data_IF_878388951679
#
_entry.id   IF_878388951679
#
_cell.length_a   1.000
_cell.length_b   1.000
_cell.length_c   1.000
_cell.angle_alpha   90.00
_cell.angle_beta   90.00
_cell.angle_gamma   90.00
#
_symmetry.space_group_name_H-M   'P 1'
#
loop_
_entity.id
_entity.type
_entity.pdbx_description
1 polymer ?
#
# COMPACT_ATOMS: atom_id res chain seq x y z
N UNK A 1 -3.84 -41.85 6.94
CA UNK A 1 -3.11 -40.69 7.84
C UNK A 1 -4.49 -39.34 7.48
N UNK A 2 -4.59 -38.21 8.61
CA UNK A 2 -6.13 -37.37 8.03
C UNK A 2 -5.27 -36.32 7.53
N UNK A 3 -6.14 -35.74 6.89
CA UNK A 3 -5.08 -33.95 6.51
C UNK A 3 -5.67 -32.82 7.41
N UNK A 4 -5.01 -31.83 7.54
CA UNK A 4 -6.00 -30.31 7.69
C UNK A 4 -5.07 -29.55 6.59
N UNK A 5 -6.24 -28.98 5.35
CA UNK A 5 -6.99 -27.82 5.67
C UNK A 5 -6.27 -26.61 5.11
N UNK A 6 -6.49 -25.90 4.29
CA UNK A 6 -5.99 -24.96 3.58
C UNK A 6 -7.30 -24.25 3.66
N UNK A 7 -7.47 -23.42 4.75
CA UNK A 7 -8.46 -22.23 5.38
C UNK A 7 -8.47 -21.29 4.18
N UNK A 8 -9.56 -21.48 3.45
CA UNK A 8 -9.69 -20.30 2.32
C UNK A 8 -10.75 -19.39 3.36
N UNK A 9 -10.64 -18.15 3.66
CA UNK A 9 -12.22 -17.36 3.83
C UNK A 9 -12.56 -16.67 2.69
N UNK A 10 -14.07 -17.83 2.27
CA UNK A 10 -15.08 -16.73 1.61
C UNK A 10 -15.62 -16.22 2.49
N UNK A 11 -15.70 -14.99 2.37
CA UNK A 11 -16.52 -13.93 3.36
C UNK A 11 -18.30 -14.61 2.95
N UNK A 12 -19.28 -14.93 3.72
CA UNK A 12 -20.23 -15.48 2.87
C UNK A 12 -21.26 -14.30 2.52
N UNK A 13 -22.56 -14.45 1.69
CA UNK A 13 -23.47 -13.31 1.09
C UNK A 13 -24.28 -12.87 2.14
N UNK A 14 -24.55 -12.68 3.40
CA UNK A 14 -25.28 -12.73 4.13
C UNK A 14 -24.44 -11.23 5.50
N UNK A 15 -23.59 -11.11 5.25
CA UNK A 15 -22.66 -9.76 5.75
C UNK A 15 -22.89 -8.71 4.91
N UNK A 16 -23.73 -8.54 4.06
CA UNK A 16 -23.95 -7.76 2.74
C UNK A 16 -25.17 -6.68 2.74
N UNK A 17 -25.97 -7.37 3.60
CA UNK A 17 -27.61 -6.80 4.10
C UNK A 17 -27.69 -5.64 5.15
N UNK A 18 -27.21 -4.56 5.20
CA UNK A 18 -27.54 -3.59 6.28
C UNK A 18 -27.72 -2.50 4.88
N UNK A 19 -28.99 -2.43 4.37
CA UNK A 19 -29.74 -1.55 3.78
C UNK A 19 -30.01 -0.01 5.05
N UNK A 20 -29.54 0.98 4.29
CA UNK A 20 -29.99 2.04 5.04
C UNK A 20 -28.83 3.24 6.10
N UNK A 21 -27.18 2.89 5.71
CA UNK A 21 -26.53 2.80 6.82
C UNK A 21 -25.16 4.38 5.97
N UNK A 22 -25.28 4.47 4.66
CA UNK A 22 -23.81 5.28 3.60
C UNK A 22 -23.86 6.14 4.40
N UNK A 23 -25.00 7.24 4.87
CA UNK A 23 -24.52 8.86 5.17
C UNK A 23 -24.31 8.58 6.64
N UNK A 24 -24.61 8.00 7.68
CA UNK A 24 -24.25 7.75 9.15
C UNK A 24 -22.73 7.08 9.17
N UNK A 25 -22.25 5.99 8.16
CA UNK A 25 -20.84 5.79 8.18
C UNK A 25 -19.47 6.92 7.29
N UNK A 26 -20.34 7.08 6.61
CA UNK A 26 -19.72 8.74 5.88
C UNK A 26 -19.36 9.64 7.07
N UNK A 27 -20.45 10.09 7.37
CA UNK A 27 -20.33 11.25 8.80
C UNK A 27 -19.48 10.68 9.98
N UNK A 28 -19.51 9.76 10.26
CA UNK A 28 -18.45 8.74 11.04
C UNK A 28 -17.00 9.13 10.59
N UNK A 29 -16.68 8.81 9.54
CA UNK A 29 -15.46 8.65 9.04
C UNK A 29 -14.95 10.54 9.00
N UNK A 30 -15.33 11.24 8.57
CA UNK A 30 -14.96 12.65 8.32
C UNK A 30 -14.55 13.19 9.69
N UNK A 31 -15.02 12.77 11.08
CA UNK A 31 -15.08 12.98 12.27
C UNK A 31 -13.42 11.81 12.62
N UNK A 32 -12.77 10.98 11.85
CA UNK A 32 -11.56 10.57 12.39
C UNK A 32 -10.33 11.20 12.40
N UNK A 33 -9.91 11.22 14.07
CA UNK A 33 -8.51 11.81 14.18
C UNK A 33 -7.47 10.53 13.10
N UNK A 34 -6.44 11.13 12.70
CA UNK A 34 -5.42 10.59 12.18
C UNK A 34 -4.69 9.03 13.51
N UNK A 35 -5.04 8.02 13.07
CA UNK A 35 -4.79 6.93 13.84
C UNK A 35 -3.03 6.74 13.77
N UNK A 36 -2.10 6.09 14.65
CA UNK A 36 -0.47 6.13 14.55
C UNK A 36 -0.97 4.63 15.38
N UNK A 37 -0.04 3.71 14.60
CA UNK A 37 0.34 2.83 15.14
C UNK A 37 1.92 2.01 14.82
N UNK A 38 2.35 1.08 15.79
CA UNK A 38 4.18 1.02 15.54
C UNK A 38 3.72 -0.23 14.19
N UNK A 39 5.23 -0.17 13.78
CA UNK A 39 5.96 -0.98 12.46
C UNK A 39 6.82 -1.80 13.34
N UNK A 40 6.94 -2.88 13.01
CA UNK A 40 7.96 -4.17 13.62
C UNK A 40 8.84 -3.69 11.95
N UNK A 41 8.38 -3.91 10.95
CA UNK A 41 9.56 -3.16 9.94
C UNK A 41 8.78 -2.98 8.27
N UNK A 42 9.98 -1.78 7.81
CA UNK A 42 9.41 -1.51 6.22
C UNK A 42 10.63 -1.49 5.09
N UNK A 43 9.58 -2.49 4.04
CA UNK A 43 11.32 -2.72 2.81
C UNK A 43 10.46 -2.12 1.39
N UNK A 44 11.25 -1.39 0.90
CA UNK A 44 10.94 -1.03 -0.40
C UNK A 44 12.08 -1.51 -1.36
N UNK A 45 12.24 -1.90 -2.22
CA UNK A 45 13.02 -2.47 -2.80
C UNK A 45 14.05 -3.23 -1.71
N UNK A 46 15.29 -3.40 -2.00
CA UNK A 46 16.32 -2.91 -0.94
C UNK A 46 16.65 -2.05 0.29
N UNK A 47 15.70 -1.18 0.54
CA UNK A 47 16.05 -0.57 1.75
C UNK A 47 14.74 -1.41 2.43
N UNK A 48 15.31 -1.72 3.85
CA UNK A 48 14.63 -2.38 5.00
C UNK A 48 15.16 -1.89 6.20
N UNK A 49 14.08 -1.43 6.95
CA UNK A 49 14.56 -1.09 8.50
C UNK A 49 13.37 -2.29 9.54
N UNK A 50 14.38 -2.27 10.17
CA UNK A 50 14.26 -3.20 11.64
C UNK A 50 13.25 -2.49 12.63
N UNK A 51 12.13 -2.28 13.27
CA UNK A 51 12.25 -1.66 14.27
C UNK A 51 12.77 -2.15 15.90
N UNK A 52 13.57 -1.82 16.43
CA UNK A 52 14.24 -2.49 18.02
C UNK A 52 13.07 -1.54 18.71
N UNK A 53 13.15 -0.95 18.89
CA UNK A 53 11.88 -0.20 19.61
C UNK A 53 10.45 0.61 19.18
N UNK A 54 9.81 0.57 20.48
CA UNK A 54 8.53 0.97 19.75
C UNK A 54 8.83 2.41 19.38
N UNK A 55 7.98 3.14 18.47
CA UNK A 55 7.92 4.28 18.70
C UNK A 55 9.13 4.82 17.17
N UNK A 56 10.33 3.92 17.01
CA UNK A 56 11.19 3.72 15.53
C UNK A 56 10.63 4.01 13.95
N UNK A 57 9.24 3.01 14.17
CA UNK A 57 8.65 3.00 12.74
C UNK A 57 7.26 2.85 13.47
N UNK A 58 6.78 3.96 12.97
CA UNK A 58 5.33 4.27 12.92
C UNK A 58 4.18 4.86 11.51
N UNK A 59 3.46 3.69 11.66
CA UNK A 59 2.21 3.72 10.44
C UNK A 59 1.45 5.09 11.19
N UNK A 60 0.73 5.69 10.12
CA UNK A 60 -0.25 6.53 10.41
C UNK A 60 -1.45 6.68 9.45
N UNK A 61 -2.38 6.67 9.28
CA UNK A 61 -3.37 6.70 8.77
C UNK A 61 -4.57 8.00 9.15
N UNK A 62 -4.45 8.81 7.69
CA UNK A 62 -5.69 9.93 7.88
C UNK A 62 -6.82 9.68 7.17
N UNK A 63 -7.72 8.43 7.35
CA UNK A 63 -8.89 8.70 7.22
C UNK A 63 -9.66 9.39 6.21
N UNK A 64 -10.38 10.19 7.08
CA UNK A 64 -10.70 11.40 6.11
C UNK A 64 -10.01 12.47 4.85
N UNK A 65 -8.84 12.06 5.59
CA UNK A 65 -8.12 12.66 4.49
C UNK A 65 -7.24 11.92 3.50
N UNK A 66 -7.91 10.68 3.22
CA UNK A 66 -7.44 9.78 2.56
C UNK A 66 -5.66 9.69 2.53
N UNK A 67 -5.14 9.28 3.03
CA UNK A 67 -3.45 9.32 3.57
C UNK A 67 -3.18 8.72 4.40
N UNK A 68 -1.72 8.24 4.02
CA UNK A 68 -1.14 6.45 4.54
C UNK A 68 0.38 7.79 5.02
N UNK A 69 0.69 7.48 5.84
CA UNK A 69 2.28 7.60 6.51
C UNK A 69 3.23 6.64 7.16
N UNK A 70 4.31 6.62 6.49
CA UNK A 70 5.50 5.87 7.53
C UNK A 70 6.38 6.98 8.31
N UNK A 71 6.37 6.65 8.81
CA UNK A 71 7.16 7.88 9.74
C UNK A 71 8.57 7.26 10.85
N UNK A 72 9.53 7.22 10.23
CA UNK A 72 10.87 6.98 10.52
C UNK A 72 11.78 7.46 11.40
N UNK A 73 12.17 7.53 12.68
CA UNK A 73 13.19 7.85 13.68
C UNK A 73 14.60 7.13 13.42
N UNK A 74 15.54 8.06 12.58
CA UNK A 74 16.70 7.59 12.30
C UNK A 74 17.90 8.38 13.15
N UNK A 75 18.58 8.27 13.51
CA UNK A 75 19.67 8.96 14.66
C UNK A 75 19.78 10.14 15.37
N UNK A 76 18.17 10.06 15.97
CA UNK A 76 17.40 11.48 16.76
C UNK A 76 16.35 12.11 15.99
N UNK A 77 16.64 11.94 14.45
CA UNK A 77 15.86 12.89 13.07
C UNK A 77 15.59 11.80 12.79
N UNK A 78 13.44 12.77 12.67
CA UNK A 78 12.35 12.00 11.83
C UNK A 78 12.82 12.34 10.34
N UNK A 79 11.79 11.04 9.62
CA UNK A 79 11.39 11.16 8.13
C UNK A 79 10.49 10.51 7.96
N UNK A 80 9.67 10.70 7.04
CA UNK A 80 8.49 10.49 6.36
C UNK A 80 7.80 10.27 5.25
N UNK A 81 7.59 8.94 4.86
CA UNK A 81 7.03 8.77 3.57
C UNK A 81 5.71 9.06 3.62
N UNK A 82 5.32 10.19 2.78
CA UNK A 82 3.55 10.71 2.70
C UNK A 82 3.30 9.97 1.45
N UNK A 83 1.74 9.56 1.53
CA UNK A 83 1.44 8.39 0.21
C UNK A 83 -0.34 8.66 0.27
N UNK A 84 -1.05 9.37 -0.75
CA UNK A 84 -2.03 10.04 -0.75
C UNK A 84 -3.03 8.54 -1.22
N UNK A 85 -3.90 8.13 -0.92
CA UNK A 85 -4.61 6.35 -1.05
C UNK A 85 -4.80 6.56 -2.39
N UNK A 86 -5.51 7.69 -3.13
CA UNK A 86 -5.83 7.57 -4.43
C UNK A 86 -4.74 7.18 -5.64
N UNK A 87 -3.41 7.35 -5.01
CA UNK A 87 -2.42 7.02 -5.75
C UNK A 87 -1.72 5.13 -5.31
N UNK A 88 -2.48 4.55 -4.64
CA UNK A 88 -2.66 3.45 -4.16
C UNK A 88 -3.37 2.28 -5.58
N UNK A 89 -2.68 1.93 -6.28
CA UNK A 89 -3.13 0.81 -7.14
C UNK A 89 -3.20 -1.05 -6.77
N UNK A 90 -2.57 -1.32 -6.05
CA UNK A 90 -3.06 -2.62 -5.19
C UNK A 90 -2.85 -2.77 -3.82
N UNK A 91 -3.75 -3.02 -3.09
CA UNK A 91 -3.29 -3.41 -2.03
C UNK A 91 -3.71 -4.72 -1.38
N UNK A 92 -2.77 -5.56 -0.50
CA UNK A 92 -3.31 -7.20 0.43
C UNK A 92 -2.67 -6.61 2.02
N UNK A 93 -3.05 -7.61 2.53
CA UNK A 93 -2.95 -7.83 4.24
C UNK A 93 -3.08 -9.27 4.01
N UNK A 94 -2.22 -9.38 5.00
CA UNK A 94 -1.84 -10.68 5.44
C UNK A 94 -1.99 -10.37 6.82
N UNK A 95 -3.30 -11.27 7.89
CA UNK A 95 -3.62 -11.40 9.10
C UNK A 95 -3.70 -12.89 9.66
N UNK A 96 -3.19 -13.51 10.59
CA UNK A 96 -3.13 -14.52 11.40
C UNK A 96 -3.59 -14.52 12.35
N UNK A 97 -3.88 -15.52 13.46
CA UNK A 97 -4.17 -15.37 14.98
C UNK A 97 -2.59 -15.52 15.16
N UNK A 98 -2.35 -14.67 16.51
CA UNK A 98 -0.57 -14.46 16.50
C UNK A 98 0.85 -14.59 16.01
N UNK A 99 0.22 -14.37 14.76
CA UNK A 99 1.03 -13.88 13.62
C UNK A 99 1.12 -12.30 13.15
N UNK A 100 2.62 -11.97 12.97
CA UNK A 100 2.78 -10.51 12.51
C UNK A 100 1.79 -10.18 11.56
N UNK A 101 1.24 -8.98 11.44
CA UNK A 101 0.34 -8.69 10.55
C UNK A 101 1.32 -8.08 9.37
N UNK A 102 0.74 -8.08 7.95
CA UNK A 102 2.00 -7.67 7.31
C UNK A 102 0.48 -6.93 6.34
N UNK A 103 1.38 -5.62 5.29
CA UNK A 103 0.48 -5.04 4.87
C UNK A 103 1.41 -4.67 3.59
N UNK A 104 0.77 -4.78 2.21
CA UNK A 104 1.54 -4.77 1.16
C UNK A 104 0.32 -3.67 0.52
N UNK A 105 1.11 -2.64 0.07
CA UNK A 105 0.72 -1.38 -1.01
C UNK A 105 1.57 -1.36 -3.00
N UNK A 106 1.16 -1.29 -3.18
CA UNK A 106 1.51 -0.69 -4.68
C UNK A 106 1.15 0.44 -5.16
N UNK A 107 2.06 1.25 -5.67
CA UNK A 107 1.50 2.50 -5.68
C UNK A 107 2.01 2.71 -7.03
N UNK A 108 1.09 4.17 -7.87
CA UNK A 108 1.10 4.56 -9.42
C UNK A 108 1.79 5.46 -9.09
N UNK A 109 2.19 6.40 -8.44
CA UNK A 109 2.81 8.04 -7.88
C UNK A 109 3.95 7.53 -7.03
N UNK A 110 5.20 7.79 -7.36
CA UNK A 110 5.89 8.16 -6.70
C UNK A 110 5.74 9.25 -5.48
N UNK A 111 5.83 8.49 -4.03
CA UNK A 111 5.40 9.16 -2.76
C UNK A 111 6.06 10.07 -1.89
N UNK A 112 5.59 11.76 -1.32
CA UNK A 112 6.24 12.27 -0.88
C UNK A 112 7.55 12.09 0.60
N UNK A 113 8.38 13.10 0.11
CA UNK A 113 9.70 12.80 1.13
C UNK A 113 9.40 13.78 2.11
N UNK A 114 9.84 13.74 3.64
CA UNK A 114 9.71 14.90 3.96
C UNK A 114 11.17 14.60 5.37
N UNK A 115 12.08 15.60 5.86
CA UNK A 115 12.62 15.50 7.41
C UNK A 115 12.19 16.55 8.36
N UNK A 116 12.45 15.86 9.54
CA UNK A 116 12.21 17.12 10.49
C UNK A 116 13.31 18.22 10.54
N UNK A 117 13.10 19.26 10.93
CA UNK A 117 13.71 20.42 11.02
C UNK A 117 13.73 21.16 12.16
N UNK A 118 15.09 21.16 13.07
CA UNK A 118 15.05 21.89 14.30
C UNK A 118 14.33 21.03 15.90
N UNK A 119 14.71 19.85 16.05
CA UNK A 119 13.83 19.12 16.87
C UNK A 119 13.89 19.97 18.64
N UNK A 120 12.43 20.20 18.57
CA UNK A 120 12.51 21.49 19.84
C UNK A 120 11.82 20.38 20.92
N UNK A 121 12.89 20.14 21.55
CA UNK A 121 11.54 19.19 23.02
C UNK A 121 10.35 19.76 23.48
N UNK A 122 9.34 19.26 23.91
CA UNK A 122 7.98 19.59 23.95
C UNK A 122 7.74 20.68 23.21
N UNK A 123 8.04 20.35 21.42
CA UNK A 123 6.93 21.42 20.08
C UNK A 123 6.60 20.50 19.31
N UNK A 124 5.74 20.97 18.59
CA UNK A 124 5.20 19.75 17.16
C UNK A 124 6.52 19.52 16.41
N UNK A 125 6.62 18.84 15.70
CA UNK A 125 7.69 18.41 14.53
C UNK A 125 7.23 19.18 13.61
N UNK A 126 8.27 19.67 13.23
CA UNK A 126 8.37 20.80 12.16
C UNK A 126 9.00 19.50 10.70
N UNK A 127 8.47 20.12 9.80
CA UNK A 127 8.54 19.17 8.72
C UNK A 127 8.85 20.09 7.65
N UNK A 128 10.35 19.79 6.37
CA UNK A 128 10.15 20.41 4.97
C UNK A 128 10.21 18.88 4.52
N UNK A 129 10.08 19.70 2.96
CA UNK A 129 10.31 18.69 1.86
C UNK A 129 11.97 17.77 1.84
N UNK A 130 12.18 16.92 1.59
CA UNK A 130 13.03 15.86 1.87
C UNK A 130 13.40 15.59 0.06
N UNK A 131 14.92 14.83 -0.55
CA UNK A 131 15.13 14.01 -0.97
C UNK A 131 14.50 12.82 -0.91
N UNK A 132 14.59 11.28 -1.14
CA UNK A 132 14.35 10.14 -0.96
C UNK A 132 15.69 9.64 -0.55
N UNK A 133 15.38 9.44 1.06
CA UNK A 133 16.08 8.90 2.31
C UNK A 133 16.50 7.38 2.29
N UNK A 134 15.68 6.69 1.08
CA UNK A 134 15.73 5.35 0.93
C UNK A 134 16.90 4.95 -0.14
N UNK A 135 17.98 5.42 -0.15
CA UNK A 135 18.75 5.34 -1.40
C UNK A 135 18.29 5.43 -2.81
N UNK A 136 17.21 6.31 -3.26
CA UNK A 136 16.44 6.21 -4.23
C UNK A 136 15.54 4.78 -4.52
N UNK A 137 15.09 4.37 -3.32
CA UNK A 137 14.54 2.93 -3.62
C UNK A 137 12.95 3.01 -3.30
N UNK A 138 12.62 4.41 -2.76
CA UNK A 138 11.12 4.71 -2.82
C UNK A 138 10.56 5.03 -3.56
N UNK A 139 11.29 6.38 -4.62
CA UNK A 139 11.62 6.55 -6.08
C UNK A 139 11.40 5.60 -7.17
N UNK A 140 12.00 4.38 -6.97
CA UNK A 140 12.18 3.43 -8.02
C UNK A 140 11.40 2.13 -8.35
N UNK A 141 10.90 1.82 -6.97
CA UNK A 141 10.21 1.04 -6.13
C UNK A 141 8.70 1.26 -6.00
N UNK A 142 7.71 0.91 -6.71
CA UNK A 142 6.71 1.36 -6.58
C UNK A 142 5.82 0.10 -5.04
N UNK A 143 6.19 -1.10 -4.83
CA UNK A 143 5.60 -1.63 -3.91
C UNK A 143 6.23 -1.65 -2.46
N UNK A 144 5.60 -1.05 -1.41
CA UNK A 144 5.72 -1.24 0.10
C UNK A 144 5.59 -2.43 0.78
N UNK A 145 6.24 -3.33 1.55
CA UNK A 145 6.09 -4.52 2.11
C UNK A 145 6.37 -3.72 3.64
N UNK A 146 4.89 -3.87 4.66
CA UNK A 146 5.29 -3.45 6.32
C UNK A 146 4.54 -4.62 7.15
N UNK A 147 5.47 -4.92 8.20
CA UNK A 147 5.05 -5.84 8.53
C UNK A 147 4.74 -5.08 10.13
N UNK A 148 4.00 -5.97 11.05
CA UNK A 148 3.03 -5.03 12.21
C UNK A 148 3.37 -6.35 13.54
N UNK A 149 3.45 -5.97 14.67
CA UNK A 149 2.98 -6.48 15.59
C UNK A 149 2.01 -7.79 15.34
N UNK A 150 1.95 -8.25 16.39
CA UNK A 150 0.07 -9.41 16.01
C UNK A 150 -1.07 -8.43 16.42
N UNK A 151 -1.91 -8.37 15.76
CA UNK A 151 -3.42 -7.70 16.26
C UNK A 151 -3.02 -6.51 15.96
N UNK A 152 -2.07 -5.93 15.55
CA UNK A 152 -2.10 -4.49 15.42
C UNK A 152 -2.62 -3.90 14.42
N UNK A 153 -2.67 -4.61 13.10
CA UNK A 153 -2.94 -4.13 11.40
C UNK A 153 -4.49 -4.50 11.66
N UNK A 154 -4.92 -5.25 12.13
CA UNK A 154 -6.56 -6.15 11.82
C UNK A 154 -7.63 -4.87 11.91
N UNK A 155 -7.89 -4.08 12.95
CA UNK A 155 -9.00 -2.83 13.26
C UNK A 155 -8.32 -1.83 12.15
N UNK A 156 -7.20 -1.55 12.07
CA UNK A 156 -6.54 -0.29 11.13
C UNK A 156 -6.95 -0.75 9.72
N UNK A 157 -6.82 -1.63 9.49
CA UNK A 157 -6.90 -2.15 7.92
C UNK A 157 -8.15 -2.46 8.06
N UNK A 158 -9.09 -2.87 8.60
CA UNK A 158 -10.56 -3.13 8.49
C UNK A 158 -11.22 -1.32 8.52
N UNK A 159 -10.59 -0.32 8.82
CA UNK A 159 -11.05 1.58 8.80
C UNK A 159 -10.47 1.66 7.91
N UNK A 160 -8.83 1.34 7.30
CA UNK A 160 -8.59 1.78 5.78
C UNK A 160 -9.46 1.41 4.94
N UNK A 161 -9.92 0.67 4.55
CA UNK A 161 -11.00 -0.09 3.64
C UNK A 161 -12.22 0.74 3.53
N UNK A 162 -13.25 0.52 4.89
CA UNK A 162 -14.56 1.54 5.33
C UNK A 162 -13.87 3.24 4.75
N UNK A 163 -12.61 3.54 5.04
CA UNK A 163 -12.96 5.08 4.73
C UNK A 163 -12.85 5.27 2.78
N UNK A 164 -11.83 4.10 2.55
CA UNK A 164 -12.44 4.75 0.51
C UNK A 164 -12.62 3.21 0.13
N UNK A 165 -14.17 3.23 -0.74
CA UNK A 165 -14.15 2.34 -1.45
C UNK A 165 -13.43 1.75 -2.61
N UNK A 166 -12.52 2.66 -2.71
CA UNK A 166 -11.76 2.24 -4.24
C UNK A 166 -10.94 1.51 -3.48
N UNK A 167 -10.09 1.68 -2.30
CA UNK A 167 -9.66 0.67 -1.62
C UNK A 167 -9.83 -0.78 -1.41
N UNK A 168 -11.28 -0.77 -0.93
CA UNK A 168 -11.98 -2.21 -0.89
C UNK A 168 -12.18 -2.66 -1.96
N UNK A 169 -12.51 -2.13 -3.01
CA UNK A 169 -12.83 -2.82 -4.34
C UNK A 169 -11.33 -3.52 -4.64
N UNK A 170 -9.93 -2.75 -4.39
CA UNK A 170 -8.61 -2.99 -5.40
C UNK A 170 -8.25 -4.37 -3.55
N UNK A 171 -8.59 -4.43 -2.53
CA UNK A 171 -8.41 -5.34 -2.00
C UNK A 171 -8.87 -6.97 -2.27
N UNK A 172 -9.81 -6.34 -3.01
CA UNK A 172 -10.26 -7.49 -3.59
C UNK A 172 -10.15 -8.58 -4.77
N UNK A 173 -8.84 -7.90 -5.35
CA UNK A 173 -8.23 -7.72 -6.76
C UNK A 173 -7.05 -8.72 -6.11
N UNK A 174 -6.28 -9.00 -7.16
CA UNK A 174 -5.15 -10.20 -7.39
C UNK A 174 -3.80 -8.80 -7.22
N UNK A 175 -3.15 -9.12 -6.43
CA UNK A 175 -2.04 -8.91 -5.74
C UNK A 175 -0.31 -9.45 -6.63
N UNK A 176 0.55 -8.34 -7.14
CA UNK A 176 0.15 -7.20 -7.50
C UNK A 176 -0.55 -6.40 -8.79
N UNK A 177 -0.71 -5.29 -8.75
CA UNK A 177 -1.75 -4.96 -10.25
C UNK A 177 -0.87 -5.07 -11.44
N UNK A 178 0.33 -5.13 -11.30
CA UNK A 178 1.58 -4.50 -12.31
C UNK A 178 2.33 -5.90 -12.24
N UNK A 179 3.15 -6.30 -13.48
CA UNK A 179 3.96 -6.90 -13.02
C UNK A 179 5.43 -6.43 -12.98
N UNK A 180 5.17 -5.39 -13.18
CA UNK A 180 6.54 -3.91 -13.17
C UNK A 180 6.89 -3.96 -11.62
N UNK A 181 7.86 -3.90 -10.88
CA UNK A 181 8.21 -3.61 -9.75
C UNK A 181 8.77 -2.69 -9.71
N UNK A 182 8.64 -1.66 -10.53
CA UNK A 182 9.27 -0.36 -10.83
C UNK A 182 7.94 0.58 -11.26
N UNK A 183 7.98 2.05 -11.05
CA UNK A 183 7.42 3.06 -11.69
C UNK A 183 7.33 3.28 -13.11
N UNK A 184 8.84 3.15 -13.51
CA UNK A 184 8.61 3.54 -14.99
C UNK A 184 9.17 2.31 -15.88
N UNK A 185 8.32 1.35 -15.72
CA UNK A 185 8.71 0.25 -16.73
C UNK A 185 8.05 0.54 -17.63
N UNK A 186 8.64 1.03 -18.69
CA UNK A 186 8.57 1.33 -20.47
C UNK A 186 7.52 -0.04 -21.47
N UNK A 187 7.57 -1.29 -20.31
CA UNK A 187 7.22 -2.78 -20.80
C UNK A 187 5.46 -2.82 -20.83
N UNK A 188 4.84 -1.70 -20.34
CA UNK A 188 3.39 -1.99 -20.03
C UNK A 188 2.15 -1.28 -21.57
N UNK A 189 3.17 -0.98 -22.40
CA UNK A 189 2.60 -0.35 -23.47
C UNK A 189 2.27 -0.95 -24.68
N UNK A 190 3.05 -2.08 -24.83
CA UNK A 190 3.59 -3.05 -26.08
C UNK A 190 3.09 -4.20 -26.12
N UNK A 191 1.98 -4.64 -26.17
CA UNK A 191 1.47 -6.14 -26.50
C UNK A 191 -0.09 -6.52 -25.79
N UNK A 192 -0.74 -5.41 -27.02
CA UNK A 192 -2.17 -5.93 -27.27
C UNK A 192 -2.51 -5.98 -28.77
N UNK A 193 -1.87 -6.69 -29.58
CA UNK A 193 -2.08 -6.26 -31.13
C UNK A 193 -2.02 -7.48 -32.16
N UNK A 194 -1.48 -8.40 -31.65
CA UNK A 194 -1.44 -9.71 -32.45
C UNK A 194 -3.11 -10.16 -33.43
N UNK A 195 -3.50 -9.57 -33.96
CA UNK A 195 -4.75 -9.83 -35.02
C UNK A 195 -4.34 -11.01 -35.66
N UNK A 196 -4.76 -12.43 -35.18
CA UNK A 196 -4.81 -13.83 -35.99
C UNK A 196 -5.75 -13.50 -37.21
N UNK A 197 -5.39 -12.86 -38.27
CA UNK A 197 -5.75 -12.87 -39.54
C UNK A 197 -5.45 -14.17 -40.21
N UNK A 198 -5.88 -15.24 -40.27
CA UNK A 198 -5.74 -16.35 -41.54
C UNK A 198 -5.67 -15.52 -42.84
N UNK A 199 -5.36 -15.80 -43.51
CA UNK A 199 -5.20 -15.82 -45.48
C UNK A 199 -4.36 -16.33 -45.81
N UNK A 200 -4.30 -17.85 -46.32
CA UNK A 200 -3.35 -18.26 -47.35
C UNK A 200 -3.97 -17.27 -48.69
N UNK A 201 -2.99 -17.27 -49.68
CA UNK A 201 -3.30 -17.16 -50.83
C UNK A 201 -1.92 -16.40 -51.62
N UNK A 202 -1.47 -17.06 -52.32
CA UNK A 202 -0.35 -16.99 -53.43
C UNK A 202 0.83 -16.24 -53.64
N UNK A 203 1.57 -16.61 -53.65
CA UNK A 203 3.43 -16.24 -54.51
C UNK A 203 3.22 -15.27 -55.90
N UNK A 204 3.88 -14.16 -55.48
CA UNK A 204 4.85 -14.62 -57.03
C UNK A 204 5.80 -12.74 -56.48
N UNK A 205 7.48 -13.50 -56.72
CA UNK A 205 8.20 -12.06 -56.71
C UNK A 205 8.37 -11.35 -58.09
N UNK A 206 8.80 -10.09 -58.11
CA UNK A 206 10.30 -9.79 -58.81
C UNK A 206 10.58 -9.03 -58.19
N UNK A 207 12.12 -8.61 -58.63
CA UNK A 207 13.30 -8.21 -58.45
C UNK A 207 12.46 -6.37 -58.54
N UNK A 208 13.63 -5.65 -58.37
CA UNK A 208 14.55 -4.54 -58.59
C UNK A 208 15.20 -3.83 -57.80
#
# INVERSE_FOLDING_TARGET
>A
LPPPLGLKFTVPPEMLQQTSSSQLAANKVEKLKAVQFPMSMLKIGYFKIEAKYPYELVAKCYYARQKLMWEILHDGLKYKIEIQCQNISAIRAVIDENSPGILEIELDKVPSFFREIEPKPKKHTMWTISHDFTDGQASQYRRHYLQFPPGVLDEHYMKLLQSDNRLLELSQRTFPSSHSAYFNSYLDQGTTQFSIGHDLHTIVYPYF
#
